data_IF_565555155924
#
_entry.id   IF_565555155924
#
_cell.length_a   1.000
_cell.length_b   1.000
_cell.length_c   1.000
_cell.angle_alpha   90.00
_cell.angle_beta   90.00
_cell.angle_gamma   90.00
#
_symmetry.space_group_name_H-M   'P 1'
#
loop_
_entity.id
_entity.type
_entity.pdbx_description
1 polymer ?
#
# COMPACT_ATOMS: atom_id res chain seq x y z
N UNK A 1 -12.21 -9.66 -6.09
CA UNK A 1 -11.23 -9.32 -6.34
C UNK A 1 -9.56 -10.04 -6.61
N UNK A 2 -8.87 -10.08 -6.83
CA UNK A 2 -8.02 -10.63 -7.46
C UNK A 2 -6.37 -10.42 -7.00
N UNK A 3 -6.32 -8.90 -6.32
CA UNK A 3 -5.24 -8.58 -5.71
C UNK A 3 -5.88 -7.34 -4.58
N UNK A 4 -4.79 -7.00 -4.03
CA UNK A 4 -4.87 -5.72 -2.96
C UNK A 4 -3.56 -5.10 -2.93
N UNK A 5 -2.96 -4.00 -3.13
CA UNK A 5 -1.93 -3.31 -2.95
C UNK A 5 -1.95 -1.97 -2.15
N UNK A 6 -1.13 -1.63 -1.18
CA UNK A 6 -0.99 -0.46 -0.59
C UNK A 6 0.80 0.21 -1.05
N UNK A 7 0.58 1.62 -1.31
CA UNK A 7 1.56 2.05 -1.45
C UNK A 7 2.46 2.08 -0.44
N UNK A 8 2.11 2.04 1.00
CA UNK A 8 2.74 1.93 2.40
C UNK A 8 1.91 1.33 2.88
N UNK A 9 2.60 0.30 3.83
CA UNK A 9 2.55 -0.35 5.20
C UNK A 9 2.61 -1.98 4.30
N UNK A 10 1.84 -2.83 5.51
CA UNK A 10 1.99 -4.17 4.98
C UNK A 10 0.58 -5.00 5.36
N UNK A 11 -0.35 -5.33 4.67
CA UNK A 11 -1.33 -5.63 4.94
C UNK A 11 -0.97 -6.96 5.35
N UNK A 12 -1.84 -7.24 6.94
CA UNK A 12 -2.38 -8.63 7.57
C UNK A 12 -4.12 -8.75 7.97
N UNK A 13 -4.19 -9.95 7.48
CA UNK A 13 -3.17 -11.02 6.85
C UNK A 13 -3.17 -10.74 5.47
N UNK A 14 -2.16 -11.48 5.07
CA UNK A 14 -1.85 -11.47 3.55
C UNK A 14 -2.99 -11.34 2.49
N UNK A 15 -2.97 -10.59 1.56
CA UNK A 15 -3.95 -10.59 0.47
C UNK A 15 -4.87 -11.83 0.39
N UNK A 16 -6.33 -12.54 0.53
CA UNK A 16 -7.35 -13.15 0.13
C UNK A 16 -8.54 -13.04 0.00
N UNK A 17 -8.94 -13.42 -1.85
CA UNK A 17 -10.07 -13.57 -2.27
C UNK A 17 -10.88 -13.78 -1.41
N UNK A 18 -10.72 -14.71 -0.09
CA UNK A 18 -11.98 -14.66 0.76
C UNK A 18 -11.99 -14.31 1.51
N UNK A 19 -10.78 -13.35 2.02
CA UNK A 19 -10.67 -12.60 3.41
C UNK A 19 -11.29 -10.94 2.89
N UNK A 20 -12.59 -10.62 4.10
CA UNK A 20 -13.29 -9.25 3.62
C UNK A 20 -12.35 -8.22 4.83
N UNK A 21 -12.03 -8.55 5.60
CA UNK A 21 -11.12 -7.97 6.72
C UNK A 21 -9.60 -7.80 6.95
N UNK A 22 -8.98 -6.68 6.66
CA UNK A 22 -7.55 -6.26 6.65
C UNK A 22 -7.04 -5.71 7.57
N UNK A 23 -5.78 -5.38 8.30
CA UNK A 23 -4.98 -4.11 8.87
C UNK A 23 -4.11 -3.94 8.20
N UNK A 24 -3.83 -2.81 8.36
CA UNK A 24 -2.48 -2.40 7.82
C UNK A 24 -1.83 -1.41 8.69
N UNK A 25 -0.52 -1.19 9.31
CA UNK A 25 0.23 -0.27 10.45
C UNK A 25 1.33 0.82 9.33
N UNK A 26 0.85 1.98 9.11
CA UNK A 26 1.75 2.69 8.49
C UNK A 26 2.51 3.64 9.56
N UNK A 27 3.62 4.60 9.28
CA UNK A 27 4.33 5.51 10.28
C UNK A 27 3.48 6.71 10.09
N UNK A 28 3.58 7.55 11.06
CA UNK A 28 3.23 8.53 11.35
C UNK A 28 3.57 9.83 10.15
N UNK A 29 4.71 9.44 9.60
CA UNK A 29 4.94 10.70 8.84
C UNK A 29 3.97 10.42 6.95
N UNK A 30 3.46 9.51 7.24
CA UNK A 30 2.78 9.43 5.60
C UNK A 30 1.17 9.99 6.26
N UNK A 31 0.40 10.98 5.45
CA UNK A 31 -0.75 11.32 5.85
C UNK A 31 -1.63 10.94 4.84
N UNK A 32 -1.30 9.90 3.07
CA UNK A 32 -2.40 9.78 2.86
C UNK A 32 -1.44 8.08 1.91
N UNK A 33 -2.21 7.20 1.76
CA UNK A 33 -1.81 5.94 1.42
C UNK A 33 -2.42 6.01 -0.12
N UNK A 34 -2.03 5.43 -0.75
CA UNK A 34 -2.54 4.86 -2.27
C UNK A 34 -2.84 3.32 -2.20
N UNK A 35 -4.30 3.22 -2.00
CA UNK A 35 -4.95 1.92 -2.23
C UNK A 35 -5.18 1.57 -4.17
N UNK A 36 -4.63 0.36 -4.30
CA UNK A 36 -4.85 0.16 -6.03
C UNK A 36 -5.40 -1.08 -5.80
N UNK A 37 -6.68 -0.99 -5.95
CA UNK A 37 -7.62 -2.58 -5.84
C UNK A 37 -7.31 -3.57 -7.46
N UNK A 38 -7.12 -4.52 -7.05
CA UNK A 38 -7.25 -5.34 -8.76
C UNK A 38 -8.67 -6.37 -8.82
N UNK A 39 -9.58 -5.94 -9.58
CA UNK A 39 -10.52 -6.59 -10.01
C UNK A 39 -10.54 -7.69 -10.31
N UNK A 40 -11.58 -9.36 -9.95
CA UNK A 40 -11.43 -10.36 -10.32
C UNK A 40 -11.64 -10.27 -11.47
N UNK A 41 -13.13 -9.61 -12.14
CA UNK A 41 -13.50 -9.45 -13.40
C UNK A 41 -13.28 -7.91 -14.20
N UNK A 42 -12.75 -8.11 -15.51
CA UNK A 42 -12.73 -6.74 -15.98
C UNK A 42 -13.98 -5.70 -16.23
N UNK A 43 -15.27 -6.47 -16.28
CA UNK A 43 -16.18 -5.75 -15.93
C UNK A 43 -17.10 -5.40 -15.09
N UNK A 44 -16.13 -6.01 -13.71
CA UNK A 44 -16.83 -5.30 -12.87
C UNK A 44 -16.17 -3.99 -12.35
N UNK A 45 -17.17 -3.28 -11.32
CA UNK A 45 -17.04 -1.97 -11.18
C UNK A 45 -16.25 -1.77 -9.62
N UNK A 46 -15.39 -0.70 -9.22
CA UNK A 46 -15.36 -0.91 -7.55
C UNK A 46 -15.18 0.23 -7.00
N UNK A 47 -15.45 0.62 -5.77
CA UNK A 47 -15.45 1.81 -5.09
C UNK A 47 -14.32 1.60 -4.38
N UNK A 48 -13.75 2.92 -3.92
CA UNK A 48 -12.85 3.07 -2.41
C UNK A 48 -13.46 3.90 -1.79
N UNK A 49 -13.78 3.71 -0.87
CA UNK A 49 -14.28 4.97 0.25
C UNK A 49 -15.46 5.67 -0.18
N UNK A 50 -16.52 4.79 -1.00
CA UNK A 50 -17.46 5.17 -2.21
C UNK A 50 -17.14 6.14 -3.02
N UNK A 51 -15.88 6.52 -3.76
CA UNK A 51 -15.76 6.73 -5.05
C UNK A 51 -14.88 5.76 -5.73
N UNK A 52 -15.42 5.73 -6.88
CA UNK A 52 -15.25 4.72 -8.60
C UNK A 52 -13.72 4.68 -8.83
N UNK A 53 -13.29 3.63 -8.70
CA UNK A 53 -11.86 3.16 -8.89
C UNK A 53 -12.14 2.29 -10.16
N UNK A 54 -11.07 2.10 -11.61
CA UNK A 54 -10.88 1.04 -12.48
C UNK A 54 -9.79 0.34 -11.39
N UNK A 55 -10.19 -0.99 -12.29
CA UNK A 55 -9.45 -2.17 -11.82
C UNK A 55 -7.91 -1.78 -12.16
N UNK A 56 -6.79 -1.73 -10.90
CA UNK A 56 -5.40 -1.87 -11.32
C UNK A 56 -4.77 -0.12 -11.06
N UNK A 57 -5.94 0.75 -10.42
CA UNK A 57 -5.54 2.19 -10.50
C UNK A 57 -5.39 2.55 -9.19
N UNK A 58 -4.48 2.91 -8.55
CA UNK A 58 -4.08 3.82 -7.50
C UNK A 58 -5.26 4.75 -6.95
N UNK A 59 -6.05 4.49 -5.73
CA UNK A 59 -6.62 6.16 -5.22
C UNK A 59 -6.13 6.23 -4.25
N UNK A 60 -5.75 7.27 -4.19
CA UNK A 60 -5.27 8.31 -2.85
C UNK A 60 -6.33 8.47 -1.87
N UNK A 61 -6.32 8.08 -0.91
CA UNK A 61 -7.03 8.00 0.52
C UNK A 61 -5.97 8.89 1.50
N UNK A 62 -6.93 9.74 2.08
CA UNK A 62 -6.14 10.88 3.40
C UNK A 62 -6.48 9.83 4.65
N UNK A 63 -5.17 9.74 5.28
CA UNK A 63 -5.38 9.08 6.80
C UNK A 63 -5.11 10.11 7.66
N UNK A 64 -6.11 10.12 8.59
CA UNK A 64 -5.58 10.34 9.89
C UNK A 64 -4.73 10.09 10.84
N UNK A 65 -4.23 10.80 11.92
CA UNK A 65 -3.50 9.70 12.97
C UNK A 65 -4.03 9.01 13.92
N UNK A 66 -3.98 7.80 14.21
CA UNK A 66 -4.57 7.12 14.61
C UNK A 66 -5.64 5.61 13.69
N UNK A 67 -6.96 5.15 14.15
CA UNK A 67 -7.44 3.85 13.07
C UNK A 67 -8.20 4.54 11.72
N UNK A 68 -7.54 4.23 10.72
CA UNK A 68 -8.63 5.08 9.50
C UNK A 68 -9.31 3.25 9.01
N UNK A 69 -10.78 3.46 8.86
CA UNK A 69 -11.43 2.69 7.86
C UNK A 69 -11.42 2.70 6.51
N UNK A 70 -10.96 2.28 5.79
CA UNK A 70 -11.15 2.14 4.13
C UNK A 70 -12.04 1.07 4.00
N UNK A 71 -13.35 1.32 2.70
CA UNK A 71 -14.39 0.33 2.20
C UNK A 71 -13.76 0.00 1.11
N UNK A 72 -13.69 -0.53 0.64
CA UNK A 72 -14.18 -1.26 -0.87
C UNK A 72 -14.83 -2.06 -1.32
N UNK A 73 -15.94 -1.98 -2.31
CA UNK A 73 -16.91 -2.39 -2.87
C UNK A 73 -16.87 -2.41 -4.29
N UNK A 74 -16.91 -4.05 -4.32
CA UNK A 74 -16.53 -4.77 -5.49
C UNK A 74 -18.14 -4.84 -5.67
N UNK A 75 -18.46 -4.59 -7.22
CA UNK A 75 -19.92 -4.72 -8.11
C UNK A 75 -19.67 -5.57 -9.41
N UNK A 76 -20.05 -7.05 -9.36
CA UNK A 76 -19.82 -7.64 -10.19
C UNK A 76 -20.55 -6.99 -11.45
N UNK A 77 -20.04 -7.38 -12.76
CA UNK A 77 -20.89 -7.21 -14.04
C UNK A 77 -22.31 -7.46 -13.64
N UNK A 78 -22.68 -8.47 -13.34
CA UNK A 78 -24.37 -8.74 -13.07
C UNK A 78 -25.22 -7.70 -12.38
N UNK A 79 -24.61 -7.11 -11.57
CA UNK A 79 -24.95 -5.62 -10.64
C UNK A 79 -25.50 -5.90 -9.43
N UNK A 80 -25.53 -7.33 -9.20
CA UNK A 80 -26.20 -8.26 -7.75
C UNK A 80 -25.17 -8.26 -6.96
N UNK A 81 -24.16 -9.46 -7.56
CA UNK A 81 -22.97 -9.69 -6.59
C UNK A 81 -22.39 -8.68 -6.00
N UNK A 82 -22.14 -8.23 -4.73
CA UNK A 82 -21.66 -7.14 -3.94
C UNK A 82 -20.81 -7.29 -2.94
N UNK A 83 -19.38 -7.40 -2.97
CA UNK A 83 -18.04 -7.84 -2.19
C UNK A 83 -17.95 -6.51 -1.29
N UNK A 84 -17.79 -6.38 -0.11
CA UNK A 84 -17.33 -5.50 0.65
C UNK A 84 -16.14 -6.27 1.63
N UNK A 85 -14.81 -5.14 1.41
CA UNK A 85 -14.07 -5.80 1.55
C UNK A 85 -13.34 -3.97 2.79
N UNK A 86 -12.98 -4.44 3.80
CA UNK A 86 -12.60 -3.64 5.02
C UNK A 86 -11.24 -3.51 5.27
N UNK A 87 -10.88 -2.52 5.03
CA UNK A 87 -9.23 -2.52 5.24
C UNK A 87 -8.84 -1.21 6.24
N UNK A 88 -8.56 -2.12 7.43
CA UNK A 88 -8.26 -0.81 8.62
C UNK A 88 -7.04 -0.22 9.16
N UNK A 89 -6.18 0.98 8.98
CA UNK A 89 -4.74 1.14 8.62
C UNK A 89 -5.07 2.01 9.96
N UNK A 90 -3.82 1.92 10.54
CA UNK A 90 -3.86 2.45 11.56
C UNK A 90 -2.51 3.44 11.55
N UNK A 91 -2.24 4.43 11.19
CA UNK A 91 -1.43 5.43 11.61
C UNK A 91 -0.25 5.48 12.71
N UNK A 92 0.54 5.40 13.22
CA UNK A 92 1.25 5.37 14.77
C UNK A 92 1.62 6.77 14.80
N UNK A 93 1.56 6.91 16.01
CA UNK A 93 1.51 8.63 16.62
C UNK A 93 2.81 8.16 17.04
N UNK A 94 4.20 9.08 15.92
CA UNK A 94 5.05 9.87 16.55
C UNK A 94 5.27 10.45 17.75
N UNK A 95 4.66 9.54 18.92
CA UNK A 95 5.29 10.45 20.16
C UNK A 95 6.46 10.05 20.42
N UNK A 96 7.16 11.44 20.31
CA UNK A 96 8.58 11.49 19.78
C UNK A 96 8.68 10.98 21.81
N UNK A 97 9.43 10.35 22.12
CA UNK A 97 10.33 10.18 23.14
C UNK A 97 11.49 10.77 22.97
N UNK A 98 11.09 12.76 22.83
CA UNK A 98 12.36 13.27 23.57
C UNK A 98 12.71 12.98 24.97
N UNK A 99 13.42 11.74 25.32
CA UNK A 99 14.11 11.41 25.60
C UNK A 99 15.12 12.44 26.26
N UNK A 100 15.25 13.31 26.51
CA UNK A 100 16.62 14.84 26.83
C UNK A 100 15.58 15.00 28.15
N UNK A 101 15.99 14.59 29.51
CA UNK A 101 15.52 15.26 30.35
C UNK A 101 17.18 15.18 30.74
N UNK A 102 17.57 16.60 31.23
CA UNK A 102 19.33 16.21 31.34
C UNK A 102 19.98 16.21 32.51
N UNK A 103 20.24 14.90 32.22
CA UNK A 103 21.72 14.76 33.63
C UNK A 103 22.98 15.32 33.08
N UNK A 104 23.39 16.29 33.16
CA UNK A 104 24.73 16.90 33.65
C UNK A 104 25.82 15.59 34.83
N UNK A 105 26.59 15.37 33.93
CA UNK A 105 27.76 14.74 34.76
C UNK A 105 28.59 14.05 34.16
N UNK A 106 29.85 14.14 33.01
CA UNK A 106 30.81 14.12 32.81
C UNK A 106 31.72 12.67 33.23
N UNK A 107 32.06 12.41 32.27
CA UNK A 107 33.01 10.95 32.62
C UNK A 107 33.21 10.08 31.24
N UNK A 108 34.62 10.11 30.80
CA UNK A 108 34.78 9.60 29.71
C UNK A 108 35.70 8.24 29.56
N UNK A 109 35.76 7.74 28.03
CA UNK A 109 36.57 6.89 27.51
C UNK A 109 36.87 5.32 27.27
N UNK A 110 36.28 4.62 26.24
CA UNK A 110 36.49 3.38 25.84
C UNK A 110 36.16 3.05 24.52
N UNK A 111 37.38 3.28 23.57
CA UNK A 111 37.29 2.85 22.34
C UNK A 111 37.50 1.45 21.72
N UNK A 112 37.03 1.14 21.01
CA UNK A 112 37.07 -0.48 20.01
C UNK A 112 35.76 -0.23 19.07
N UNK A 113 36.08 -0.78 17.56
CA UNK A 113 37.43 -0.60 16.52
C UNK A 113 36.38 -1.17 15.63
N UNK A 114 37.33 -0.56 14.64
CA UNK A 114 36.90 -0.56 12.79
C UNK A 114 35.97 -0.67 12.33
N UNK A 115 35.82 0.50 10.92
CA UNK A 115 36.05 0.21 9.85
C UNK A 115 34.80 -0.79 9.45
N UNK A 116 34.76 -0.32 8.18
CA UNK A 116 33.71 -0.92 7.20
C UNK A 116 32.05 -0.82 7.40
N UNK A 117 30.97 -0.39 7.06
CA UNK A 117 30.60 -0.04 5.23
C UNK A 117 29.39 -0.37 5.26
N UNK A 118 29.01 1.23 3.78
CA UNK A 118 28.49 1.28 3.22
C UNK A 118 26.78 0.57 3.36
N UNK A 119 25.85 1.63 3.89
CA UNK A 119 24.28 1.52 4.10
C UNK A 119 23.98 0.11 3.28
N UNK A 120 23.18 -0.96 4.33
CA UNK A 120 22.67 -2.05 4.08
C UNK A 120 21.15 -1.36 3.73
N UNK A 121 21.19 -1.46 2.29
CA UNK A 121 19.70 -1.38 1.96
C UNK A 121 19.35 -2.52 2.20
N UNK A 122 17.82 -2.35 2.58
CA UNK A 122 17.22 -4.21 2.57
C UNK A 122 17.00 -4.12 1.16
N UNK A 123 17.48 -5.11 0.55
CA UNK A 123 17.34 -5.75 -1.13
C UNK A 123 15.53 -5.68 -1.17
N UNK A 124 15.70 -4.68 -1.63
CA UNK A 124 14.34 -3.97 -3.27
C UNK A 124 14.91 -4.85 -4.18
N UNK A 125 14.20 -6.14 -4.60
CA UNK A 125 14.30 -7.20 -5.45
C UNK A 125 14.10 -6.17 -6.76
N UNK A 126 14.69 -5.82 -7.28
CA UNK A 126 14.66 -4.95 -8.72
C UNK A 126 13.70 -5.60 -9.36
N UNK A 127 12.55 -4.88 -9.37
CA UNK A 127 11.22 -5.03 -10.06
C UNK A 127 12.09 -4.93 -11.50
N UNK A 128 11.70 -5.45 -12.22
CA UNK A 128 11.77 -5.70 -13.77
C UNK A 128 11.58 -4.25 -14.29
N UNK A 129 12.03 -3.44 -14.97
CA UNK A 129 11.34 -2.39 -16.13
C UNK A 129 9.91 -3.03 -16.44
N UNK A 130 8.52 -2.37 -15.98
CA UNK A 130 7.42 -2.44 -16.67
C UNK A 130 7.57 -2.47 -18.32
N UNK A 131 7.82 -3.08 -18.58
CA UNK A 131 8.10 -3.59 -20.13
C UNK A 131 6.75 -2.97 -20.65
N UNK A 132 6.08 -1.61 -21.44
CA UNK A 132 5.09 -1.92 -21.95
C UNK A 132 3.58 -2.74 -22.07
N UNK A 133 2.82 -2.39 -21.39
CA UNK A 133 1.93 -2.69 -21.71
C UNK A 133 1.25 -3.10 -23.21
N UNK A 134 1.20 -3.99 -23.50
CA UNK A 134 0.50 -4.37 -24.59
C UNK A 134 -0.84 -3.77 -25.21
N UNK A 135 -0.88 -2.54 -25.72
CA UNK A 135 -1.95 -2.06 -26.67
C UNK A 135 -2.43 -3.16 -27.34
N UNK A 136 -3.73 -3.14 -27.36
CA UNK A 136 -4.18 -4.40 -27.96
C UNK A 136 -4.20 -4.15 -29.61
N UNK A 137 -3.73 -5.48 -30.30
CA UNK A 137 -3.13 -5.02 -31.67
C UNK A 137 -5.17 -5.24 -32.33
N UNK A 138 -5.55 -4.58 -32.83
CA UNK A 138 -6.90 -5.03 -33.83
C UNK A 138 -5.78 -4.82 -35.19
N UNK A 139 -6.14 -5.72 -36.00
CA UNK A 139 -5.64 -5.96 -37.57
C UNK A 139 -6.68 -4.73 -38.46
N UNK A 140 -5.67 -4.24 -39.56
CA UNK A 140 -6.07 -4.36 -40.72
C UNK A 140 -4.91 -4.08 -41.80
N UNK A 141 -4.78 -5.45 -42.60
CA UNK A 141 -3.90 -5.19 -43.91
C UNK A 141 -4.41 -5.00 -44.67
N UNK A 142 -4.66 -3.97 -45.74
CA UNK A 142 -4.56 -3.87 -47.29
C UNK A 142 -4.28 -2.27 -47.75
N UNK A 143 -2.85 -2.38 -48.36
CA UNK A 143 -3.25 -1.16 -49.90
C UNK A 143 -1.24 -1.15 -50.43
N UNK A 144 -1.11 -0.99 -51.63
CA UNK A 144 -1.91 -1.77 -52.79
C UNK A 144 -0.87 -2.19 -54.21
#
# INVERSE_FOLDING_TARGET
>A
MSGLTLSAGTLSPAFSAETTNYTASVGSNLTSVDVTPTAADAEATMTVNGSAVASGQAKATALDVGDNTITIQVTAKDGITNKNYIVQITVTSSNGSDGTDGTDGTGGNGSSSGSTTKPSEPSNPTQPPLTAQPTPASSICFQR
#
